data_IF_042370643937
#
_entry.id   IF_042370643937
#
_cell.length_a   1.000
_cell.length_b   1.000
_cell.length_c   1.000
_cell.angle_alpha   90.00
_cell.angle_beta   90.00
_cell.angle_gamma   90.00
#
_symmetry.space_group_name_H-M   'P 1'
#
loop_
_entity.id
_entity.type
_entity.pdbx_description
1 polymer ?
#
# COMPACT_ATOMS: atom_id res chain seq x y z
N UNK A 1 10.21 44.39 47.15
CA UNK A 1 11.12 43.70 45.78
C UNK A 1 11.32 42.60 45.93
N UNK A 2 10.45 41.76 45.46
CA UNK A 2 10.35 40.35 44.79
C UNK A 2 10.45 40.02 43.30
N UNK A 3 11.41 39.67 42.85
CA UNK A 3 11.80 39.00 41.38
C UNK A 3 10.50 38.14 41.62
N UNK A 4 9.52 38.24 40.55
CA UNK A 4 8.78 37.13 40.15
C UNK A 4 9.28 36.24 38.92
N UNK A 5 9.94 35.17 39.36
CA UNK A 5 10.63 34.13 38.18
C UNK A 5 10.05 34.21 36.79
N UNK A 6 10.28 34.81 35.93
CA UNK A 6 9.28 34.55 34.93
C UNK A 6 9.51 33.25 34.44
N UNK A 7 8.52 32.46 34.12
CA UNK A 7 8.48 31.03 33.26
C UNK A 7 8.61 30.71 32.13
N UNK A 8 10.13 30.17 31.83
CA UNK A 8 10.54 30.79 30.56
C UNK A 8 9.89 29.94 29.92
N UNK A 9 9.70 29.98 28.50
CA UNK A 9 9.13 29.66 27.21
C UNK A 9 9.23 28.43 26.97
N UNK A 10 10.42 27.61 27.78
CA UNK A 10 10.85 26.01 27.84
C UNK A 10 9.34 25.43 29.18
N UNK A 11 9.65 26.29 29.85
CA UNK A 11 8.50 25.46 30.88
C UNK A 11 7.12 25.70 30.74
N UNK A 12 6.94 26.62 29.98
CA UNK A 12 5.62 26.33 29.37
C UNK A 12 4.84 25.66 28.57
N UNK A 13 6.53 25.30 27.42
CA UNK A 13 5.92 24.29 26.55
C UNK A 13 6.20 22.56 26.76
N UNK A 14 6.82 22.61 28.34
CA UNK A 14 6.93 21.38 28.78
C UNK A 14 5.85 21.05 29.36
N UNK A 15 5.22 21.99 30.63
CA UNK A 15 3.61 22.05 30.99
C UNK A 15 2.64 22.11 29.50
N UNK A 16 2.88 22.55 28.37
CA UNK A 16 2.21 22.12 27.31
C UNK A 16 1.76 20.81 27.06
N UNK A 17 3.38 20.08 27.01
CA UNK A 17 3.72 18.69 26.46
C UNK A 17 2.78 17.79 27.63
N UNK A 18 3.25 17.73 28.64
CA UNK A 18 2.96 17.38 29.75
C UNK A 18 0.99 17.22 29.99
N UNK A 19 0.54 18.03 29.14
CA UNK A 19 -0.63 18.37 29.18
C UNK A 19 -1.38 17.89 28.13
N UNK A 20 -0.84 17.31 27.08
CA UNK A 20 -1.35 16.79 25.87
C UNK A 20 -0.84 15.34 25.82
N UNK A 21 -2.21 14.11 26.61
CA UNK A 21 -1.88 13.34 26.51
C UNK A 21 -2.44 12.70 25.47
N UNK A 22 -1.70 11.77 24.69
CA UNK A 22 -2.19 11.57 23.09
C UNK A 22 -3.03 9.98 23.65
N UNK A 23 -4.29 9.57 23.39
CA UNK A 23 -4.90 8.58 23.81
C UNK A 23 -3.89 7.54 23.10
N UNK A 24 -4.20 6.39 23.72
CA UNK A 24 -3.13 5.47 22.76
C UNK A 24 -4.36 4.29 21.99
N UNK A 25 -3.80 4.57 20.98
CA UNK A 25 -3.95 4.41 19.19
C UNK A 25 -4.70 3.20 19.09
N UNK A 26 -6.04 3.40 18.60
CA UNK A 26 -6.64 2.26 17.82
C UNK A 26 -6.29 0.60 17.40
N UNK A 27 -4.88 0.52 17.97
CA UNK A 27 -4.56 -0.88 17.32
C UNK A 27 -5.39 -2.24 17.85
N UNK A 28 -5.67 -1.90 19.12
CA UNK A 28 -6.26 -3.30 19.77
C UNK A 28 -7.51 -3.16 18.59
N UNK A 29 -8.70 -1.76 18.69
CA UNK A 29 -9.84 -2.11 17.88
C UNK A 29 -9.43 -2.62 16.01
N UNK A 30 -8.57 -2.36 15.66
CA UNK A 30 -7.71 -2.67 14.34
C UNK A 30 -7.86 -3.69 13.80
N UNK A 31 -7.42 -4.13 15.18
CA UNK A 31 -6.48 -6.08 15.47
C UNK A 31 -8.14 -6.81 15.07
N UNK A 32 -8.98 -6.19 16.19
CA UNK A 32 -10.20 -6.77 16.52
C UNK A 32 -10.78 -6.91 15.42
N UNK A 33 -11.08 -5.50 14.80
CA UNK A 33 -12.03 -5.53 13.20
C UNK A 33 -11.40 -6.18 12.36
N UNK A 34 -9.93 -6.55 12.24
CA UNK A 34 -9.68 -7.59 10.81
C UNK A 34 -10.11 -9.29 11.19
N UNK A 35 -10.01 -9.18 12.71
CA UNK A 35 -10.34 -10.85 13.52
C UNK A 35 -11.85 -10.54 13.07
N UNK A 36 -12.57 -9.76 12.96
CA UNK A 36 -14.10 -10.22 12.76
C UNK A 36 -14.29 -10.27 11.01
N UNK A 37 -13.94 -9.31 10.49
CA UNK A 37 -13.71 -9.02 9.34
C UNK A 37 -13.58 -10.78 8.61
N UNK A 38 -12.02 -11.24 9.08
CA UNK A 38 -11.94 -12.57 8.95
C UNK A 38 -13.00 -13.72 9.36
N UNK A 39 -13.44 -13.58 10.70
CA UNK A 39 -14.21 -14.64 10.99
C UNK A 39 -15.84 -14.52 10.28
N UNK A 40 -16.01 -13.61 9.89
CA UNK A 40 -17.56 -13.42 9.82
C UNK A 40 -17.90 -14.64 8.51
N UNK A 41 -17.09 -14.59 6.81
CA UNK A 41 -16.94 -14.84 5.87
C UNK A 41 -16.72 -16.43 5.96
N UNK A 42 -15.93 -17.28 7.11
CA UNK A 42 -15.92 -18.10 7.92
C UNK A 42 -17.49 -18.82 8.22
N UNK A 43 -18.10 -17.70 9.24
CA UNK A 43 -19.49 -18.39 9.66
C UNK A 43 -20.23 -18.20 8.79
N UNK A 44 -20.54 -17.71 7.57
CA UNK A 44 -21.34 -17.68 6.56
C UNK A 44 -21.21 -19.04 5.34
N UNK A 45 -20.11 -19.72 5.50
CA UNK A 45 -19.71 -20.71 4.50
C UNK A 45 -20.25 -21.71 5.43
N UNK A 46 -20.08 -21.92 6.67
CA UNK A 46 -20.11 -22.78 7.78
C UNK A 46 -21.69 -22.81 8.01
N UNK A 47 -22.89 -21.45 7.67
CA UNK A 47 -23.78 -21.62 7.75
C UNK A 47 -24.67 -22.40 6.32
N UNK A 48 -23.53 -21.95 5.20
CA UNK A 48 -24.62 -22.75 3.72
C UNK A 48 -24.26 -24.15 3.83
N UNK A 49 -23.34 -24.41 4.62
CA UNK A 49 -22.99 -26.33 4.34
C UNK A 49 -24.24 -26.93 5.83
N UNK A 50 -24.51 -26.12 6.64
CA UNK A 50 -25.53 -26.64 7.70
C UNK A 50 -26.83 -26.42 6.53
N UNK A 51 -27.15 -25.37 5.80
CA UNK A 51 -28.21 -25.37 5.36
C UNK A 51 -28.50 -26.56 4.16
N UNK A 52 -27.39 -26.47 3.83
CA UNK A 52 -27.21 -28.01 2.49
C UNK A 52 -27.60 -29.15 3.52
N UNK A 53 -26.66 -29.21 4.29
CA UNK A 53 -27.13 -30.80 5.26
C UNK A 53 -28.63 -31.01 5.40
N UNK A 54 -28.91 -29.81 6.11
CA UNK A 54 -30.44 -29.88 6.38
C UNK A 54 -31.48 -30.49 4.90
N UNK A 55 -31.10 -29.81 3.72
CA UNK A 55 -31.94 -29.94 2.79
C UNK A 55 -31.78 -30.96 2.04
N UNK A 56 -30.23 -31.45 1.79
CA UNK A 56 -30.26 -32.81 1.53
C UNK A 56 -30.54 -34.01 2.27
N UNK A 57 -31.17 -33.88 3.63
CA UNK A 57 -31.95 -35.15 4.67
C UNK A 57 -33.19 -34.23 4.61
N UNK A 58 -33.64 -33.96 4.06
CA UNK A 58 -35.41 -33.86 3.41
C UNK A 58 -36.33 -34.33 2.50
N UNK A 59 -37.09 -35.69 2.66
CA UNK A 59 -37.85 -35.96 1.73
C UNK A 59 -38.48 -35.48 1.05
N UNK A 60 -39.22 -33.94 1.66
CA UNK A 60 -39.81 -33.15 0.91
C UNK A 60 -39.29 -32.30 0.22
N UNK A 61 -39.86 -31.84 -1.13
CA UNK A 61 -38.96 -30.87 -2.00
C UNK A 61 -39.20 -28.96 -1.04
N UNK A 62 -40.50 -29.01 -0.53
CA UNK A 62 -40.97 -28.05 0.44
C UNK A 62 -40.83 -27.36 1.31
N UNK A 63 -39.92 -28.34 1.64
CA UNK A 63 -39.40 -27.63 3.04
C UNK A 63 -37.50 -27.15 2.68
N UNK A 64 -36.98 -27.73 1.94
CA UNK A 64 -36.21 -27.91 1.01
C UNK A 64 -35.89 -26.70 0.52
N UNK A 65 -36.87 -25.29 0.55
CA UNK A 65 -36.83 -24.18 -0.35
C UNK A 65 -36.45 -23.60 0.89
N UNK A 66 -37.31 -23.53 1.82
CA UNK A 66 -37.00 -22.64 3.09
C UNK A 66 -36.09 -22.65 3.81
N UNK A 67 -35.61 -23.73 4.07
CA UNK A 67 -33.67 -24.34 4.21
C UNK A 67 -32.88 -23.65 3.59
N UNK A 68 -32.80 -23.83 2.59
CA UNK A 68 -32.16 -23.37 1.53
C UNK A 68 -31.80 -22.01 1.48
N UNK A 69 -33.04 -20.84 1.40
CA UNK A 69 -33.27 -19.49 1.61
C UNK A 69 -32.86 -18.94 2.76
N UNK A 70 -33.18 -19.28 4.28
CA UNK A 70 -32.79 -18.98 5.47
C UNK A 70 -31.61 -19.40 5.61
N UNK A 71 -30.73 -20.37 5.14
CA UNK A 71 -29.09 -20.49 5.45
C UNK A 71 -28.04 -19.62 4.62
N UNK A 72 -29.12 -20.23 3.26
CA UNK A 72 -27.74 -20.13 1.91
C UNK A 72 -27.78 -18.34 2.08
N UNK A 73 -28.81 -17.60 1.94
CA UNK A 73 -28.91 -16.20 1.69
C UNK A 73 -28.38 -15.45 2.56
N UNK A 74 -28.56 -15.60 4.13
CA UNK A 74 -27.95 -15.38 5.32
C UNK A 74 -26.51 -15.60 5.38
N UNK A 75 -26.28 -17.31 4.81
CA UNK A 75 -24.67 -17.32 4.92
C UNK A 75 -23.90 -16.60 3.53
N UNK A 76 -24.81 -16.37 2.39
CA UNK A 76 -24.10 -15.55 1.36
C UNK A 76 -24.06 -13.78 2.30
N UNK A 77 -24.82 -13.39 2.75
CA UNK A 77 -24.75 -12.40 3.03
C UNK A 77 -23.64 -12.01 3.98
N UNK A 78 -23.56 -12.81 4.73
CA UNK A 78 -22.34 -12.86 5.83
C UNK A 78 -21.43 -12.86 4.95
N UNK A 79 -21.20 -13.74 4.28
CA UNK A 79 -20.05 -13.51 3.40
C UNK A 79 -19.42 -12.38 3.00
N UNK A 80 -20.58 -11.61 2.17
CA UNK A 80 -20.06 -10.47 1.61
C UNK A 80 -19.64 -9.59 2.15
N UNK A 81 -20.45 -9.13 3.69
CA UNK A 81 -19.99 -8.32 4.54
C UNK A 81 -19.04 -8.38 5.06
N UNK A 82 -18.38 -9.71 5.16
CA UNK A 82 -17.11 -10.06 6.14
C UNK A 82 -16.48 -10.00 5.25
N UNK A 83 -15.97 -10.02 3.90
CA UNK A 83 -15.05 -9.89 2.59
C UNK A 83 -15.03 -8.35 2.69
N UNK A 84 -16.40 -7.44 2.50
CA UNK A 84 -16.67 -5.96 1.85
C UNK A 84 -15.56 -5.67 3.66
N UNK A 85 -15.99 -5.54 4.59
CA UNK A 85 -15.30 -5.34 6.40
C UNK A 85 -13.29 -5.87 5.94
N UNK A 86 -13.20 -7.26 5.90
CA UNK A 86 -11.74 -7.53 5.42
C UNK A 86 -10.87 -6.79 4.15
N UNK A 87 -11.28 -6.47 3.35
CA UNK A 87 -10.86 -5.48 2.61
C UNK A 87 -10.61 -4.12 2.73
N UNK A 88 -11.83 -3.43 3.42
CA UNK A 88 -11.66 -2.64 3.79
C UNK A 88 -10.30 -2.32 4.42
N UNK A 89 -10.17 -3.25 5.95
CA UNK A 89 -9.60 -2.77 6.58
C UNK A 89 -8.37 -3.13 6.34
N UNK A 90 -8.02 -4.08 5.67
CA UNK A 90 -6.98 -4.80 4.85
C UNK A 90 -5.93 -3.74 4.10
N UNK A 91 -7.06 -2.74 3.04
CA UNK A 91 -6.50 -2.42 2.42
C UNK A 91 -5.99 -0.92 3.52
N UNK A 92 -6.98 -0.59 4.19
CA UNK A 92 -6.41 0.98 5.18
C UNK A 92 -4.86 0.81 5.85
N UNK A 93 -4.68 -0.93 6.23
CA UNK A 93 -3.37 -0.88 7.08
C UNK A 93 -2.41 -1.10 5.94
N UNK A 94 -2.74 -1.50 4.98
CA UNK A 94 -1.12 -1.80 3.56
C UNK A 94 -1.29 -0.06 3.19
N UNK A 95 -2.35 1.23 3.07
CA UNK A 95 -1.95 2.31 2.51
C UNK A 95 -1.34 3.14 3.51
N UNK A 96 -1.52 2.78 5.07
CA UNK A 96 -0.56 3.70 6.17
C UNK A 96 0.71 3.42 6.06
N UNK A 97 1.24 1.37 6.15
CA UNK A 97 1.96 1.32 5.82
C UNK A 97 3.14 1.81 4.54
N UNK A 98 2.54 1.79 3.60
CA UNK A 98 2.91 2.28 2.38
C UNK A 98 3.35 4.00 2.22
N UNK A 99 2.67 4.70 3.07
CA UNK A 99 2.57 6.09 3.25
C UNK A 99 3.44 6.93 4.00
N UNK A 100 3.42 6.04 5.24
CA UNK A 100 4.50 5.95 6.32
C UNK A 100 6.14 5.95 5.56
N UNK A 101 6.26 4.74 4.53
CA UNK A 101 7.12 4.42 4.15
C UNK A 101 7.66 5.70 3.00
N UNK A 102 6.69 5.91 2.42
CA UNK A 102 6.65 6.81 1.10
C UNK A 102 7.08 8.48 1.61
N UNK A 103 6.97 8.72 2.98
CA UNK A 103 6.93 10.47 3.75
C UNK A 103 8.67 9.98 3.43
N UNK A 104 8.74 8.97 4.16
CA UNK A 104 10.27 8.83 4.58
C UNK A 104 11.09 8.90 3.99
N UNK A 105 11.05 8.12 2.55
CA UNK A 105 11.49 8.48 1.49
C UNK A 105 11.48 9.62 0.62
N UNK A 106 10.41 10.46 0.68
CA UNK A 106 10.45 11.49 -0.01
C UNK A 106 11.10 12.98 1.31
N UNK A 107 11.08 12.73 2.64
CA UNK A 107 12.12 13.38 3.15
C UNK A 107 13.37 13.49 2.93
N UNK A 108 14.12 12.96 2.79
CA UNK A 108 15.63 12.32 2.39
C UNK A 108 16.03 12.42 1.00
N UNK A 109 14.79 13.29 0.19
CA UNK A 109 15.45 13.76 -1.29
C UNK A 109 15.17 15.31 -0.91
N UNK A 110 13.98 15.57 -0.16
CA UNK A 110 13.72 17.03 0.45
C UNK A 110 14.92 17.65 0.90
N UNK A 111 15.69 16.98 2.16
CA UNK A 111 16.81 17.59 2.64
C UNK A 111 17.72 17.70 1.57
N UNK A 112 18.55 16.74 0.51
CA UNK A 112 19.09 17.17 -0.19
C UNK A 112 18.95 18.18 -1.06
N UNK A 113 17.79 18.80 -1.52
CA UNK A 113 17.22 19.74 -2.65
C UNK A 113 17.38 21.00 -1.74
N UNK A 114 17.19 20.94 -0.24
CA UNK A 114 17.16 21.72 0.56
C UNK A 114 19.05 22.46 0.66
N UNK A 115 19.97 21.26 1.02
CA UNK A 115 20.76 21.16 0.98
C UNK A 115 21.51 22.01 -0.27
N UNK A 116 21.32 21.49 -1.69
CA UNK A 116 21.95 21.93 -2.66
C UNK A 116 21.34 23.37 -2.90
N UNK A 117 20.11 24.12 -2.77
CA UNK A 117 19.58 25.20 -2.67
C UNK A 117 20.84 26.11 -1.70
N UNK A 118 20.47 25.78 -0.84
CA UNK A 118 21.55 26.20 0.56
C UNK A 118 22.86 26.48 -0.12
N UNK A 119 23.77 25.61 -0.84
CA UNK A 119 24.93 25.70 -1.16
C UNK A 119 24.94 26.49 -2.20
N UNK A 120 24.27 26.68 -3.26
CA UNK A 120 23.95 27.61 -4.45
C UNK A 120 23.75 29.28 -3.84
N UNK A 121 22.94 29.45 -2.37
CA UNK A 121 22.88 30.43 -2.34
C UNK A 121 24.28 30.71 -1.53
N UNK A 122 24.81 30.05 -0.87
CA UNK A 122 25.56 30.59 -0.48
C UNK A 122 26.69 31.09 -1.19
N UNK A 123 26.62 30.34 -2.65
CA UNK A 123 28.23 30.29 -3.34
C UNK A 123 27.74 31.61 -4.27
N UNK A 124 26.39 32.05 -4.55
CA UNK A 124 26.16 33.87 -5.21
C UNK A 124 26.53 34.67 -3.71
N UNK A 125 26.59 34.49 -2.58
CA UNK A 125 26.38 35.65 -1.64
C UNK A 125 28.30 35.57 -1.82
N UNK A 126 28.90 34.82 -1.40
CA UNK A 126 30.54 34.67 -1.71
C UNK A 126 30.94 35.42 -2.99
N UNK A 127 30.55 36.13 -4.02
CA UNK A 127 31.44 36.81 -4.85
C UNK A 127 31.46 38.37 -4.64
N UNK A 128 31.89 39.31 -4.41
CA UNK A 128 32.08 40.43 -4.28
C UNK A 128 33.03 41.14 -5.44
N UNK A 129 33.36 40.12 -6.71
CA UNK A 129 34.47 40.88 -7.56
C UNK A 129 33.53 40.39 -8.89
N UNK A 130 32.49 39.90 -9.20
CA UNK A 130 31.83 39.63 -10.63
C UNK A 130 31.08 40.14 -11.47
N UNK A 131 30.47 41.28 -10.53
CA UNK A 131 29.34 41.68 -11.22
C UNK A 131 29.42 42.62 -12.47
N UNK A 132 30.29 42.62 -13.37
CA UNK A 132 30.52 43.32 -14.53
C UNK A 132 31.12 42.81 -15.80
N UNK A 133 31.31 41.61 -15.17
CA UNK A 133 31.57 40.50 -16.87
C UNK A 133 30.80 39.48 -16.58
N UNK A 134 29.78 39.57 -17.44
CA UNK A 134 28.82 38.23 -18.16
C UNK A 134 27.71 37.59 -17.85
N UNK A 135 27.12 38.83 -18.44
CA UNK A 135 25.43 38.44 -18.30
C UNK A 135 25.22 37.46 -19.85
N UNK A 136 25.53 37.53 -20.34
CA UNK A 136 25.62 36.75 -21.78
C UNK A 136 25.89 35.42 -21.58
N UNK A 137 26.86 35.08 -20.91
CA UNK A 137 27.29 33.19 -20.91
C UNK A 137 26.96 33.32 -19.84
N UNK A 138 26.19 33.50 -18.41
CA UNK A 138 25.49 33.63 -17.48
C UNK A 138 24.09 33.19 -18.06
N UNK A 139 23.51 34.13 -19.46
CA UNK A 139 22.22 33.49 -20.19
C UNK A 139 22.48 32.10 -20.60
N UNK A 140 23.57 31.92 -21.52
CA UNK A 140 24.05 30.65 -22.27
C UNK A 140 23.84 29.10 -21.18
N UNK A 141 24.59 29.71 -19.94
CA UNK A 141 24.62 28.59 -18.85
C UNK A 141 23.07 27.91 -18.42
N UNK A 142 22.60 29.48 -18.20
CA UNK A 142 21.19 28.92 -17.61
C UNK A 142 20.25 28.14 -18.92
N UNK A 143 20.62 28.49 -19.89
CA UNK A 143 19.41 27.51 -21.57
C UNK A 143 20.05 26.50 -21.20
N UNK A 144 21.47 26.49 -21.68
CA UNK A 144 22.27 24.80 -21.09
C UNK A 144 21.94 23.46 -20.63
N UNK A 145 21.70 24.72 -19.04
CA UNK A 145 21.00 23.85 -17.61
C UNK A 145 19.57 23.72 -17.98
N UNK A 146 18.57 24.52 -18.79
CA UNK A 146 17.54 24.64 -18.42
C UNK A 146 17.04 22.94 -19.81
N UNK A 147 17.66 23.18 -21.04
CA UNK A 147 17.91 21.90 -22.08
C UNK A 147 18.33 20.86 -21.11
N UNK A 148 19.14 20.74 -20.60
CA UNK A 148 19.68 19.21 -19.78
C UNK A 148 18.75 18.76 -18.98
N UNK A 149 17.86 19.48 -17.98
CA UNK A 149 16.74 19.09 -17.47
C UNK A 149 15.92 18.84 -18.22
N UNK A 150 15.36 19.53 -19.25
CA UNK A 150 13.64 18.75 -20.43
C UNK A 150 14.50 17.54 -20.73
N UNK A 151 15.63 17.83 -20.83
CA UNK A 151 16.20 15.97 -21.62
C UNK A 151 15.83 14.89 -20.46
N UNK A 152 16.01 15.28 -19.43
CA UNK A 152 16.47 14.05 -18.16
C UNK A 152 15.37 13.95 -17.68
N UNK A 153 13.92 15.06 -17.57
CA UNK A 153 12.94 14.82 -17.76
C UNK A 153 11.95 13.97 -18.87
N UNK A 154 12.12 14.15 -19.86
CA UNK A 154 12.07 13.44 -21.19
C UNK A 154 12.10 11.95 -20.86
N UNK A 155 13.36 11.87 -20.74
CA UNK A 155 14.25 10.19 -20.27
C UNK A 155 13.63 9.39 -19.31
N UNK A 156 12.96 10.15 -17.97
CA UNK A 156 12.86 9.86 -16.78
C UNK A 156 10.96 9.20 -17.02
N UNK A 157 10.80 10.51 -17.77
CA UNK A 157 8.72 9.92 -18.42
C UNK A 157 8.46 8.98 -19.39
N UNK A 158 9.70 8.62 -20.08
CA UNK A 158 9.17 7.64 -21.50
C UNK A 158 10.06 6.07 -20.94
N UNK A 159 10.78 6.43 -20.05
CA UNK A 159 11.07 5.25 -19.70
C UNK A 159 11.09 4.28 -18.39
N UNK A 160 9.78 5.12 -17.72
CA UNK A 160 9.58 4.89 -16.35
C UNK A 160 8.57 3.63 -16.37
N UNK A 161 9.03 2.19 -16.40
CA UNK A 161 8.03 1.41 -17.27
C UNK A 161 6.64 1.06 -15.73
N UNK A 162 5.63 1.35 -16.09
CA UNK A 162 4.38 1.12 -15.38
C UNK A 162 4.24 -0.61 -15.16
N UNK A 163 5.34 -1.16 -14.49
CA UNK A 163 5.36 -2.02 -14.60
C UNK A 163 4.25 -2.66 -13.27
N UNK A 164 3.07 -2.82 -13.70
CA UNK A 164 1.99 -3.35 -12.79
C UNK A 164 3.07 -5.23 -12.49
N UNK A 165 3.12 -5.42 -11.38
CA UNK A 165 3.91 -6.71 -11.57
C UNK A 165 2.68 -7.41 -11.24
N UNK A 166 1.74 -8.03 -12.07
CA UNK A 166 1.03 -9.01 -11.77
C UNK A 166 1.48 -10.15 -11.54
N UNK A 167 2.38 -10.88 -10.56
CA UNK A 167 2.37 -11.86 -10.06
C UNK A 167 1.42 -13.36 -10.63
N UNK A 168 2.92 -13.56 -11.99
CA UNK A 168 2.23 -14.69 -12.86
C UNK A 168 2.96 -15.83 -12.02
N UNK A 169 2.20 -16.23 -10.78
CA UNK A 169 2.60 -17.22 -9.79
C UNK A 169 1.53 -18.44 -10.59
N UNK A 170 2.03 -19.45 -11.38
CA UNK A 170 1.42 -20.75 -11.58
C UNK A 170 0.29 -20.89 -12.98
N UNK A 171 1.16 -21.04 -13.71
CA UNK A 171 0.79 -22.19 -15.11
C UNK A 171 1.86 -22.22 -15.53
N UNK A 172 3.21 -23.03 -14.75
CA UNK A 172 4.27 -24.35 -15.57
C UNK A 172 3.35 -25.49 -15.65
N UNK A 173 2.47 -25.23 -16.54
CA UNK A 173 2.04 -26.40 -16.95
C UNK A 173 2.78 -26.84 -18.46
N UNK A 174 3.82 -27.84 -18.09
CA UNK A 174 4.69 -28.71 -19.08
C UNK A 174 3.55 -29.01 -20.91
N UNK A 175 4.44 -28.23 -21.97
CA UNK A 175 4.17 -28.13 -22.90
C UNK A 175 5.41 -29.71 -23.55
N UNK A 176 4.19 -31.19 -22.83
CA UNK A 176 5.39 -31.91 -23.70
C UNK A 176 4.57 -32.70 -24.85
N UNK A 177 5.20 -32.55 -26.17
CA UNK A 177 3.83 -32.98 -26.99
C UNK A 177 3.45 -34.19 -26.98
N UNK A 178 1.98 -34.17 -27.06
CA UNK A 178 1.15 -35.68 -26.86
C UNK A 178 1.53 -36.92 -27.53
N UNK A 179 2.29 -36.18 -29.06
CA UNK A 179 2.97 -37.49 -29.58
C UNK A 179 3.81 -38.80 -28.54
N UNK A 180 4.86 -37.82 -27.79
CA UNK A 180 5.55 -38.80 -27.45
C UNK A 180 5.38 -39.58 -25.86
N UNK A 181 4.22 -39.11 -25.21
CA UNK A 181 3.39 -39.96 -24.46
C UNK A 181 3.18 -41.60 -24.89
N UNK A 182 2.74 -41.77 -25.72
CA UNK A 182 2.16 -42.92 -26.55
C UNK A 182 2.92 -43.70 -26.66
N UNK A 183 4.49 -43.28 -27.23
CA UNK A 183 5.22 -44.07 -27.91
C UNK A 183 6.09 -44.65 -26.72
N UNK A 184 6.09 -44.16 -25.62
CA UNK A 184 6.87 -44.67 -24.62
C UNK A 184 5.99 -45.89 -23.82
N UNK A 185 4.50 -46.11 -23.98
CA UNK A 185 3.91 -47.45 -22.51
C UNK A 185 3.70 -48.43 -23.79
N UNK A 186 4.16 -48.14 -25.26
CA UNK A 186 3.91 -49.62 -25.98
C UNK A 186 5.20 -49.87 -26.39
N UNK A 187 6.56 -49.77 -25.42
CA UNK A 187 7.83 -50.55 -25.45
C UNK A 187 8.03 -50.58 -23.64
N UNK A 188 6.97 -51.16 -23.09
CA UNK A 188 7.18 -51.13 -21.08
C UNK A 188 6.37 -52.83 -21.53
N UNK A 189 5.88 -53.37 -22.67
CA UNK A 189 5.11 -54.39 -22.36
C UNK A 189 5.49 -55.43 -22.74
N UNK A 190 7.17 -55.58 -23.41
CA UNK A 190 7.43 -56.28 -23.85
C UNK A 190 8.75 -57.07 -23.39
N UNK A 191 9.43 -56.89 -22.62
CA UNK A 191 10.27 -57.52 -21.39
C UNK A 191 9.56 -58.03 -19.99
#
# INVERSE_FOLDING_TARGET
MTDTPSTTAADRLEAGVADVHVPEPSADSEALLLKVGFALPIVGVVLILVAWWQAAGSKFVADQIPMLISGGILGLALIIVGLGLFIRFSLARLLRFWLARLVVEQQAQTDRLVDAVGQVSGASGANPNGAAMDDSAQIDRLVDALSRVEVAIRDATTDAPVVVELSDSSVAHSKEPIGDRIRRSVHRDRD
#
